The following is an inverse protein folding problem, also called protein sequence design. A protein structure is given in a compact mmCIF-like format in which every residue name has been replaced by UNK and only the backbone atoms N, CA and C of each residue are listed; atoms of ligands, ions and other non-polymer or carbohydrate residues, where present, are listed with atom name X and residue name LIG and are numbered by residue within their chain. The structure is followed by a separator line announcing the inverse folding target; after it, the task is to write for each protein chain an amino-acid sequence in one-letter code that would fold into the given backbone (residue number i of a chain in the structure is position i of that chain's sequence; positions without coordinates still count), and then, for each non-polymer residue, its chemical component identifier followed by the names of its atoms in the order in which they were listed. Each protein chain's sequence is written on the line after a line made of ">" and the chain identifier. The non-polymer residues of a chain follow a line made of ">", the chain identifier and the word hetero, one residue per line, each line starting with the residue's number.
data_IF_717175820139
#
_entry.id   IF_717175820139
#
_cell.length_a   1.000
_cell.length_b   1.000
_cell.length_c   1.000
_cell.angle_alpha   90.00
_cell.angle_beta   90.00
_cell.angle_gamma   90.00
#
_symmetry.space_group_name_H-M   'P 1'
#
loop_
_entity.id
_entity.type
_entity.pdbx_description
1 polymer ?
#
# COMPACT_ATOMS: atom_id res chain seq x y z
N UNK A 1 18.01 16.91 8.98
CA UNK A 1 16.84 16.98 8.56
C UNK A 1 17.33 17.36 6.95
N UNK A 2 18.77 17.57 6.45
CA UNK A 2 18.97 18.21 5.64
C UNK A 2 18.92 17.66 4.28
N UNK A 3 18.75 16.27 4.11
CA UNK A 3 19.02 15.39 3.03
C UNK A 3 18.00 15.50 2.11
N UNK A 4 16.67 16.37 1.90
CA UNK A 4 15.90 16.74 1.25
C UNK A 4 15.89 17.37 0.28
N UNK A 5 17.31 18.60 -0.11
CA UNK A 5 17.66 19.08 -0.62
C UNK A 5 19.27 18.45 -1.37
N UNK A 6 19.65 17.31 -1.01
CA UNK A 6 21.05 16.68 -1.74
C UNK A 6 19.87 16.08 -2.83
N UNK A 7 21.30 16.88 -3.95
CA UNK A 7 20.69 15.82 -5.70
C UNK A 7 21.57 14.54 -5.95
N UNK A 8 22.14 13.94 -4.99
CA UNK A 8 22.86 13.21 -5.10
C UNK A 8 22.12 11.98 -5.26
N UNK A 9 20.68 11.51 -4.74
CA UNK A 9 20.09 10.54 -5.05
C UNK A 9 18.82 10.64 -5.80
N UNK A 10 18.75 9.94 -6.97
CA UNK A 10 17.78 10.55 -7.99
C UNK A 10 16.81 9.00 -8.67
N UNK A 11 16.11 9.27 -9.17
CA UNK A 11 15.31 7.84 -9.63
C UNK A 11 14.65 9.01 -10.98
N UNK A 12 15.29 8.46 -12.12
CA UNK A 12 14.63 8.63 -13.82
C UNK A 12 14.00 7.77 -14.46
N UNK A 13 13.31 7.94 -15.38
CA UNK A 13 12.31 6.94 -15.92
C UNK A 13 13.46 6.40 -17.04
N UNK A 14 13.07 4.95 -17.39
CA UNK A 14 13.86 3.98 -18.29
C UNK A 14 13.32 4.26 -19.47
N UNK A 15 12.08 4.59 -20.09
CA UNK A 15 12.00 4.45 -21.78
C UNK A 15 10.81 5.65 -22.21
N UNK A 16 9.69 6.04 -20.65
CA UNK A 16 8.95 6.83 -21.38
C UNK A 16 8.91 8.37 -20.06
N UNK A 17 8.02 9.52 -19.85
CA UNK A 17 7.89 10.53 -19.09
C UNK A 17 7.02 9.89 -17.85
N UNK A 18 6.80 8.74 -17.60
CA UNK A 18 5.84 7.92 -16.58
C UNK A 18 7.15 7.18 -15.69
N UNK A 19 6.37 7.53 -14.45
CA UNK A 19 6.77 6.86 -13.58
C UNK A 19 6.18 6.61 -12.31
N UNK A 20 6.11 4.74 -11.72
CA UNK A 20 5.10 4.36 -10.39
C UNK A 20 5.88 4.04 -9.19
N UNK A 21 5.71 4.47 -8.14
CA UNK A 21 5.91 4.23 -6.82
C UNK A 21 4.89 3.95 -6.06
N UNK A 22 4.88 2.65 -5.52
CA UNK A 22 4.42 1.92 -4.91
C UNK A 22 4.84 1.92 -3.45
N UNK A 23 4.28 2.29 -2.13
CA UNK A 23 5.02 3.15 -0.89
C UNK A 23 3.31 2.23 0.23
N UNK A 24 3.90 1.04 0.60
CA UNK A 24 3.26 0.07 1.71
C UNK A 24 3.56 0.89 2.86
N UNK A 25 2.58 0.96 3.72
CA UNK A 25 2.87 1.81 5.09
C UNK A 25 2.89 0.49 6.40
N UNK A 26 3.64 0.62 7.43
CA UNK A 26 3.88 -0.43 8.23
C UNK A 26 2.96 -0.50 9.31
N UNK A 27 1.41 0.62 9.01
CA UNK A 27 0.38 0.34 9.97
C UNK A 27 -0.42 1.92 8.84
N UNK A 28 -1.61 2.09 9.73
CA UNK A 28 -2.69 2.89 8.94
C UNK A 28 -2.21 4.58 9.37
N UNK A 29 -1.99 5.28 7.99
CA UNK A 29 -1.57 6.71 8.12
C UNK A 29 -2.91 7.53 7.64
N UNK A 30 -3.05 8.80 8.30
CA UNK A 30 -3.46 9.90 7.48
C UNK A 30 -2.63 10.48 6.35
N UNK A 31 -2.67 10.88 4.97
CA UNK A 31 -1.66 11.59 4.75
C UNK A 31 -2.74 12.99 4.31
N UNK A 32 -2.45 14.05 4.51
CA UNK A 32 -2.76 15.27 4.52
C UNK A 32 -2.05 16.21 3.55
N UNK A 33 -0.68 16.35 3.02
CA UNK A 33 -0.20 16.93 1.94
C UNK A 33 0.96 16.36 1.53
N UNK A 34 1.56 16.29 -0.12
CA UNK A 34 2.09 15.96 -0.81
C UNK A 34 3.57 16.83 -1.28
N UNK A 35 5.04 16.88 -1.34
CA UNK A 35 5.23 17.83 -1.88
C UNK A 35 6.45 16.35 -2.96
N UNK A 36 6.96 17.35 -4.30
CA UNK A 36 7.56 16.35 -5.08
C UNK A 36 9.08 17.32 -5.50
N UNK A 37 9.85 17.00 -5.39
CA UNK A 37 11.49 17.45 -6.21
C UNK A 37 11.70 16.92 -7.47
N UNK A 38 11.44 17.26 -8.43
CA UNK A 38 11.98 16.79 -9.94
C UNK A 38 13.26 17.89 -10.05
N UNK A 39 13.87 17.88 -11.01
CA UNK A 39 14.67 18.65 -11.56
C UNK A 39 14.18 20.50 -11.95
N UNK A 40 15.66 21.40 -12.63
CA UNK A 40 15.27 22.41 -12.10
C UNK A 40 14.92 22.72 -14.05
N UNK A 41 14.73 21.68 -15.27
CA UNK A 41 14.32 21.51 -16.24
C UNK A 41 12.83 21.13 -16.58
N UNK A 42 12.07 20.80 -17.53
CA UNK A 42 11.61 20.36 -18.13
C UNK A 42 10.91 19.07 -17.61
N UNK A 43 12.18 17.97 -17.45
CA UNK A 43 11.99 16.55 -16.43
C UNK A 43 11.40 16.83 -15.17
N UNK A 44 11.40 17.52 -14.51
CA UNK A 44 10.62 17.63 -13.44
C UNK A 44 8.91 16.99 -13.56
N UNK A 45 8.61 16.35 -12.79
CA UNK A 45 6.64 16.04 -12.84
C UNK A 45 5.97 17.32 -12.90
N UNK A 46 5.09 17.29 -13.80
CA UNK A 46 4.03 18.05 -13.55
C UNK A 46 2.62 18.06 -13.81
N UNK A 47 2.73 16.27 -13.47
CA UNK A 47 1.12 15.87 -13.25
C UNK A 47 1.46 14.70 -12.32
N UNK A 48 0.91 14.47 -11.19
CA UNK A 48 0.51 13.12 -10.27
C UNK A 48 -1.10 12.81 -10.40
N UNK A 49 -0.97 11.64 -9.97
CA UNK A 49 -2.10 10.59 -9.98
C UNK A 49 -2.26 9.88 -8.64
N UNK A 50 -2.75 9.61 -7.73
CA UNK A 50 -2.63 9.33 -6.35
C UNK A 50 -3.77 8.27 -6.11
N UNK A 51 -3.37 7.37 -5.68
CA UNK A 51 -4.17 5.59 -5.86
C UNK A 51 -4.49 5.48 -4.44
N UNK A 52 -5.40 5.04 -3.75
CA UNK A 52 -5.71 4.26 -2.26
C UNK A 52 -5.38 2.89 -2.41
N UNK A 53 -4.84 2.14 -0.97
CA UNK A 53 -5.29 0.88 -0.72
C UNK A 53 -5.07 -0.01 -1.50
N UNK A 54 -4.68 0.24 -3.13
CA UNK A 54 -4.31 -0.95 -4.17
C UNK A 54 -2.71 -1.47 -3.85
N UNK A 55 -2.23 -2.39 -3.53
CA UNK A 55 -1.31 -3.51 -3.38
C UNK A 55 -0.98 -3.59 -4.39
N UNK A 56 0.19 -2.76 -4.68
CA UNK A 56 1.07 -3.47 -6.23
C UNK A 56 0.43 -2.95 -7.71
N UNK A 57 -0.14 -1.74 -7.79
CA UNK A 57 -0.04 -1.35 -9.21
C UNK A 57 0.63 -1.43 -9.87
N UNK A 58 0.20 -1.67 -11.29
CA UNK A 58 1.35 -1.52 -12.63
C UNK A 58 0.77 -0.34 -13.50
N UNK A 59 1.59 -0.04 -14.58
CA UNK A 59 0.93 0.93 -15.49
C UNK A 59 -0.30 0.91 -16.18
N UNK A 60 -0.97 -0.92 -16.45
CA UNK A 60 -2.09 -0.86 -16.99
C UNK A 60 -3.02 -0.62 -16.04
N UNK A 61 -2.66 -0.93 -14.42
CA UNK A 61 -3.61 -0.44 -13.79
C UNK A 61 -4.21 1.38 -13.75
N UNK A 62 -2.87 1.80 -13.91
CA UNK A 62 -3.32 3.65 -14.17
C UNK A 62 -4.21 3.67 -15.05
N UNK A 63 -4.85 3.09 -15.45
CA UNK A 63 -5.60 3.21 -16.59
C UNK A 63 -7.55 4.00 -15.90
N UNK A 64 -7.59 3.33 -14.88
CA UNK A 64 -8.59 3.93 -14.11
C UNK A 64 -8.59 5.44 -13.37
N UNK A 65 -10.36 5.73 -12.93
CA UNK A 65 -9.75 6.84 -12.08
C UNK A 65 -8.86 6.76 -10.78
N UNK A 66 -8.10 8.07 -10.65
CA UNK A 66 -7.41 8.30 -9.78
C UNK A 66 -8.51 8.74 -8.51
N UNK A 67 -7.70 8.47 -7.12
CA UNK A 67 -8.60 9.19 -5.96
C UNK A 67 -8.19 10.64 -5.90
N UNK A 68 -6.78 11.05 -6.45
CA UNK A 68 -7.13 12.33 -6.23
C UNK A 68 -5.80 12.59 -7.39
N UNK A 69 -6.24 13.69 -8.51
CA UNK A 69 -5.28 13.77 -9.17
C UNK A 69 -4.68 15.55 -9.00
N UNK A 70 -3.24 15.48 -9.52
CA UNK A 70 -2.58 17.09 -8.88
C UNK A 70 -1.59 17.76 -10.12
N UNK A 71 -1.57 18.73 -10.54
CA UNK A 71 -1.21 19.64 -11.69
C UNK A 71 -0.03 20.03 -10.51
N UNK A 72 1.52 19.57 -10.67
CA UNK A 72 2.52 20.32 -10.08
C UNK A 72 2.56 21.32 -10.22
N UNK A 73 4.10 22.03 -9.76
CA UNK A 73 4.91 23.13 -10.95
C UNK A 73 6.33 22.95 -10.73
N UNK A 74 7.06 23.56 -11.21
CA UNK A 74 8.50 23.44 -11.20
C UNK A 74 8.99 23.70 -10.01
N UNK A 75 9.34 23.46 -9.04
CA UNK A 75 9.89 23.35 -7.84
C UNK A 75 11.13 23.06 -7.18
N UNK A 76 12.12 23.04 -7.46
CA UNK A 76 12.98 22.15 -6.98
C UNK A 76 13.76 22.60 -5.70
N UNK A 77 13.14 23.07 -5.09
CA UNK A 77 13.23 23.51 -3.15
C UNK A 77 11.95 22.68 -2.46
N UNK A 78 11.07 22.19 -3.21
CA UNK A 78 9.59 21.75 -2.27
C UNK A 78 9.32 22.43 -1.54
N UNK A 79 9.35 23.47 -2.04
CA UNK A 79 8.30 24.61 -1.10
C UNK A 79 6.85 24.36 -0.61
N UNK A 80 6.45 23.62 -2.23
CA UNK A 80 5.16 23.56 -2.39
C UNK A 80 4.48 22.67 -2.26
N UNK A 81 3.78 22.38 -0.91
CA UNK A 81 2.80 21.04 -0.58
C UNK A 81 1.51 21.04 -0.73
N UNK A 82 1.20 20.31 -1.25
CA UNK A 82 -0.56 20.26 -2.11
C UNK A 82 -1.31 18.94 -1.65
N UNK A 83 -2.04 19.62 -1.07
CA UNK A 83 -3.22 19.34 -0.06
C UNK A 83 -3.92 18.30 -0.40
N UNK A 84 -3.68 16.79 0.33
CA UNK A 84 -4.40 15.72 -0.10
C UNK A 84 -5.85 15.93 0.62
N UNK A 85 -7.02 15.51 -0.38
CA UNK A 85 -8.13 15.34 0.65
C UNK A 85 -8.25 14.11 1.77
N UNK A 86 -8.34 14.30 2.76
CA UNK A 86 -8.60 13.62 4.12
C UNK A 86 -9.74 12.90 4.12
N UNK A 87 -10.98 13.41 3.51
CA UNK A 87 -12.06 12.12 3.38
C UNK A 87 -11.52 10.88 2.44
N UNK A 88 -10.58 10.85 1.74
CA UNK A 88 -9.99 9.57 0.67
C UNK A 88 -9.01 9.19 1.14
N UNK A 89 -7.82 10.07 1.82
CA UNK A 89 -6.95 9.25 2.25
C UNK A 89 -6.90 9.56 4.01
N UNK A 90 -7.36 9.54 4.49
CA UNK A 90 -8.08 9.64 6.06
C UNK A 90 -7.54 8.28 6.87
N UNK A 91 -7.06 7.39 6.56
CA UNK A 91 -6.84 6.03 6.75
C UNK A 91 -6.29 5.40 5.80
N UNK A 92 -5.49 4.81 5.42
CA UNK A 92 -4.46 4.22 4.33
C UNK A 92 -3.65 3.25 4.78
N UNK A 93 -3.27 1.65 4.72
CA UNK A 93 -2.02 1.19 4.14
C UNK A 93 -1.56 0.73 2.99
N UNK A 94 -1.41 1.27 2.13
CA UNK A 94 -0.56 1.21 0.99
C UNK A 94 -1.07 2.22 0.05
N UNK A 95 -0.34 3.24 -0.74
CA UNK A 95 -0.04 4.17 -1.50
C UNK A 95 0.29 4.30 -2.20
N UNK A 96 -0.10 3.95 -3.80
CA UNK A 96 0.68 4.31 -5.23
C UNK A 96 0.61 6.10 -6.07
N UNK A 97 2.09 6.41 -6.00
CA UNK A 97 2.02 7.39 -6.83
C UNK A 97 2.88 7.20 -8.12
N UNK A 98 1.52 7.41 -8.95
CA UNK A 98 1.67 7.43 -10.43
C UNK A 98 2.44 9.00 -11.11
N UNK A 99 3.20 9.05 -11.78
CA UNK A 99 3.66 10.52 -12.21
C UNK A 99 2.88 10.20 -13.64
N UNK A 100 2.45 11.02 -14.37
CA UNK A 100 1.73 10.58 -15.39
C UNK A 100 2.25 11.31 -16.54
N UNK A 101 2.74 12.92 -16.28
CA UNK A 101 3.18 13.92 -17.40
C UNK A 101 4.54 14.71 -16.53
N UNK A 102 5.43 14.98 -17.59
CA UNK A 102 7.03 16.08 -16.68
C UNK A 102 6.19 17.58 -17.72
N UNK A 103 6.94 18.25 -17.76
CA UNK A 103 7.09 20.32 -18.33
C UNK A 103 7.54 19.66 -19.93
N UNK A 104 7.76 19.13 -20.58
CA UNK A 104 7.95 18.50 -22.03
C UNK A 104 9.59 17.69 -22.45
N UNK A 105 10.08 16.41 -21.33
CA UNK A 105 11.10 16.23 -21.71
C UNK A 105 10.62 14.58 -22.00
N UNK A 106 11.52 14.16 -22.88
CA UNK A 106 11.31 12.45 -22.95
C UNK A 106 11.11 11.86 -21.84
N UNK A 107 12.08 12.22 -20.69
CA UNK A 107 12.18 11.43 -18.81
C UNK A 107 12.10 11.60 -17.98
N UNK A 108 11.59 11.78 -16.91
CA UNK A 108 11.37 12.22 -15.85
C UNK A 108 12.17 11.64 -14.49
N UNK A 109 12.92 12.73 -13.94
CA UNK A 109 13.24 12.81 -12.96
C UNK A 109 12.95 13.29 -11.78
N UNK A 110 13.05 12.86 -10.28
CA UNK A 110 12.80 13.12 -9.19
C UNK A 110 13.88 12.24 -8.15
N UNK A 111 14.23 13.68 -7.39
CA UNK A 111 15.18 13.77 -6.37
C UNK A 111 13.81 13.12 -5.22
N UNK A 112 12.79 13.69 -5.08
CA UNK A 112 12.34 13.62 -3.29
C UNK A 112 10.99 13.44 -3.78
N UNK A 113 10.54 12.50 -2.77
CA UNK A 113 8.68 12.45 -2.73
C UNK A 113 8.41 12.89 -1.04
N UNK A 114 7.88 13.94 -0.58
CA UNK A 114 7.63 13.96 1.20
C UNK A 114 6.41 13.90 1.06
N UNK A 115 6.14 12.85 1.82
CA UNK A 115 4.52 12.73 1.96
C UNK A 115 4.16 13.58 3.85
N UNK A 116 3.11 14.46 4.00
CA UNK A 116 2.67 14.94 5.31
C UNK A 116 1.64 14.23 5.96
N UNK A 117 2.02 14.14 7.02
CA UNK A 117 0.56 13.08 7.38
C UNK A 117 0.94 12.42 8.97
N UNK A 118 -0.11 12.15 9.34
CA UNK A 118 -0.48 11.23 10.67
C UNK A 118 -0.27 10.13 10.68
N UNK A 119 0.46 9.17 12.08
CA UNK A 119 0.04 7.28 11.97
C UNK A 119 -0.84 7.43 13.31
N UNK A 120 -1.94 6.50 12.56
CA UNK A 120 -3.02 6.11 13.51
C UNK A 120 -2.10 4.92 14.62
N UNK A 121 -1.94 5.24 15.40
CA UNK A 121 -1.35 4.03 16.39
C UNK A 121 -2.28 2.77 17.09
N UNK A 122 -3.63 3.46 17.34
CA UNK A 122 -4.56 2.27 17.76
C UNK A 122 -5.38 1.22 16.98
N UNK A 123 -5.21 1.33 15.63
CA UNK A 123 -5.54 0.33 14.39
C UNK A 123 -4.62 -1.50 15.39
N UNK A 124 -5.44 -1.58 16.49
CA UNK A 124 -4.92 -2.69 16.89
C UNK A 124 -5.18 -3.81 15.95
N UNK A 125 -4.56 -5.03 15.52
CA UNK A 125 -4.83 -6.09 15.12
C UNK A 125 -5.00 -7.12 16.44
N UNK A 126 -6.32 -7.35 16.30
CA UNK A 126 -7.09 -8.52 17.16
C UNK A 126 -5.89 -9.68 16.71
N UNK A 127 -5.24 -10.29 17.06
CA UNK A 127 -4.44 -11.01 16.41
C UNK A 127 -5.05 -12.61 16.98
N UNK A 128 -5.44 -12.94 15.81
CA UNK A 128 -5.82 -14.67 15.71
C UNK A 128 -6.28 -15.10 16.49
N UNK A 129 -7.37 -16.16 16.30
CA UNK A 129 -7.75 -16.98 16.92
C UNK A 129 -8.84 -18.04 15.45
N UNK A 130 -7.29 -18.24 14.39
CA UNK A 130 -7.23 -19.35 13.81
C UNK A 130 -7.63 -20.96 14.00
N UNK A 131 -8.65 -21.05 14.54
CA UNK A 131 -9.32 -22.75 14.80
C UNK A 131 -8.72 -23.37 13.68
N UNK A 132 -7.81 -23.95 13.96
CA UNK A 132 -7.24 -25.40 13.03
C UNK A 132 -7.99 -26.54 13.06
N UNK A 133 -9.89 -26.40 12.08
CA UNK A 133 -10.16 -27.51 12.01
C UNK A 133 -9.51 -28.69 11.42
N UNK A 134 -8.89 -29.46 12.18
CA UNK A 134 -8.75 -30.59 11.96
C UNK A 134 -9.56 -31.68 11.75
N UNK A 135 -10.18 -32.00 10.62
CA UNK A 135 -11.44 -33.00 9.85
C UNK A 135 -10.38 -33.94 9.34
N UNK A 136 -9.59 -35.00 9.85
CA UNK A 136 -9.47 -36.26 9.12
C UNK A 136 -10.28 -37.12 8.18
N UNK A 137 -10.57 -36.26 7.18
CA UNK A 137 -11.37 -37.48 6.55
C UNK A 137 -11.07 -38.58 5.32
N UNK A 138 -10.80 -39.53 5.86
CA UNK A 138 -9.65 -40.92 5.26
C UNK A 138 -10.40 -42.24 5.57
N UNK A 139 -11.23 -42.53 5.07
CA UNK A 139 -12.07 -43.79 5.29
C UNK A 139 -11.50 -45.18 4.83
N UNK A 140 -11.34 -46.32 5.06
CA UNK A 140 -11.18 -47.42 4.82
C UNK A 140 -9.28 -48.15 4.96
N UNK A 141 -9.37 -49.27 5.72
CA UNK A 141 -9.05 -50.32 6.09
C UNK A 141 -9.98 -50.83 6.97
N UNK A 142 -10.05 -52.43 6.57
CA UNK A 142 -11.50 -53.41 7.09
C UNK A 142 -11.36 -54.80 7.43
N UNK A 143 -11.82 -55.42 8.31
CA UNK A 143 -11.39 -56.50 9.30
C UNK A 143 -10.98 -56.33 9.90
N UNK A 144 -10.37 -56.77 11.13
CA UNK A 144 -11.18 -58.15 11.50
C UNK A 144 -11.81 -58.01 13.13
N UNK A 145 -12.94 -59.05 13.79
CA UNK A 145 -13.45 -59.06 15.00
C UNK A 145 -13.45 -59.98 15.26
N UNK A 146 -14.02 -60.91 16.46
CA UNK A 146 -14.56 -60.13 17.64
C UNK A 146 -13.43 -60.20 18.80
N UNK A 147 -14.04 -60.37 19.92
CA UNK A 147 -14.60 -60.50 20.97
C UNK A 147 -14.01 -59.48 22.15
N UNK A 148 -14.53 -59.20 23.62
CA UNK A 148 -15.81 -59.92 24.10
C UNK A 148 -17.03 -59.40 24.97
N UNK A 149 -17.53 -59.79 26.17
CA UNK A 149 -18.90 -58.82 26.70
C UNK A 149 -18.56 -58.07 28.23
N UNK A 150 -18.78 -57.66 28.81
CA UNK A 150 -18.33 -56.93 29.76
C UNK A 150 -19.93 -55.70 30.02
N UNK A 151 -21.07 -56.26 30.75
CA UNK A 151 -22.19 -55.33 30.95
C UNK A 151 -22.25 -54.41 32.40
N UNK A 152 -22.78 -53.34 32.31
CA UNK A 152 -24.00 -53.30 33.40
C UNK A 152 -24.26 -51.05 32.87
N UNK A 153 -24.96 -51.19 32.62
CA UNK A 153 -25.95 -49.64 33.35
C UNK A 153 -25.99 -49.31 34.45
N UNK A 154 -25.67 -47.85 34.51
CA UNK A 154 -26.94 -47.72 35.74
C UNK A 154 -26.88 -45.94 35.69
N UNK A 155 -28.04 -45.15 35.82
CA UNK A 155 -27.77 -43.31 35.96
C UNK A 155 -28.99 -43.57 37.25
N UNK A 156 -29.48 -41.65 37.21
CA UNK A 156 -28.32 -40.96 37.16
C UNK A 156 -28.28 -40.09 38.62
N UNK A 157 -27.66 -39.14 39.21
CA UNK A 157 -27.70 -38.17 40.34
C UNK A 157 -29.21 -38.36 41.23
N UNK A 158 -29.00 -37.56 42.37
CA UNK A 158 -29.64 -37.34 43.05
C UNK A 158 -29.77 -35.32 42.53
#
# INVERSE_FOLDING_TARGET
>A
MEMRLDKTDFVVSDCDEELLFNLPFYGHVRITGISVIGDEDESHPAKIRLFKDRSMMSFDDCSIEADQEINLKQDPNGVVDYPLKASKFGTLSHMSVHIQTNFGAELTKVYYIGLRGEYQADFRQQIAIATYEARPLMKDHKGEIPDEAGRNLFLPSC
#
